data_IF_088994651187
#
_entry.id   IF_088994651187
#
_cell.length_a   1.000
_cell.length_b   1.000
_cell.length_c   1.000
_cell.angle_alpha   90.00
_cell.angle_beta   90.00
_cell.angle_gamma   90.00
#
_symmetry.space_group_name_H-M   'P 1'
#
loop_
_entity.id
_entity.type
_entity.pdbx_description
1 polymer ?
#
# COMPACT_ATOMS: atom_id res chain seq x y z
N UNK A 1 19.00 -5.83 5.52
CA UNK A 1 18.62 -5.32 6.61
C UNK A 1 17.58 -4.92 6.66
N UNK A 2 16.10 -5.32 6.79
CA UNK A 2 14.89 -5.26 6.32
C UNK A 2 14.35 -3.43 6.57
N UNK A 3 14.83 -3.12 5.99
CA UNK A 3 14.81 -1.67 5.99
C UNK A 3 13.60 -0.88 5.23
N UNK A 4 13.30 -1.72 4.07
CA UNK A 4 12.57 -1.10 2.64
C UNK A 4 11.46 -2.17 3.01
N UNK A 5 10.15 -1.47 2.82
CA UNK A 5 8.78 -2.75 2.44
C UNK A 5 8.51 -2.65 1.32
N UNK A 6 7.89 -3.02 0.67
CA UNK A 6 7.49 -3.50 -0.65
C UNK A 6 6.01 -4.07 -0.38
N UNK A 7 4.77 -2.94 -0.96
CA UNK A 7 3.57 -3.70 -0.97
C UNK A 7 3.60 -4.37 -2.52
N UNK A 8 3.72 -5.56 -2.38
CA UNK A 8 3.87 -6.67 -3.61
C UNK A 8 2.47 -6.87 -4.60
N UNK A 9 1.12 -6.65 -3.68
CA UNK A 9 -0.03 -6.70 -4.09
C UNK A 9 -1.28 -6.15 -3.66
N UNK A 10 -2.27 -5.43 -3.93
CA UNK A 10 -3.49 -5.10 -3.00
C UNK A 10 -4.66 -5.50 -3.97
N UNK A 11 -5.39 -5.70 -3.24
CA UNK A 11 -6.79 -6.91 -3.39
C UNK A 11 -7.86 -6.25 -2.59
N UNK A 12 -8.80 -6.41 -3.28
CA UNK A 12 -10.08 -5.68 -2.44
C UNK A 12 -11.54 -6.32 -3.26
N UNK A 13 -12.39 -7.12 -2.50
CA UNK A 13 -13.12 -8.20 -3.18
C UNK A 13 -14.13 -7.01 -4.11
N UNK A 14 -14.51 -7.40 -5.09
CA UNK A 14 -14.92 -7.00 -6.26
C UNK A 14 -16.56 -6.47 -5.86
N UNK A 15 -17.29 -7.01 -4.66
CA UNK A 15 -18.77 -6.62 -4.29
C UNK A 15 -18.36 -5.29 -3.72
N UNK A 16 -17.20 -5.03 -3.15
CA UNK A 16 -16.66 -3.41 -2.56
C UNK A 16 -16.07 -2.22 -3.51
N UNK A 17 -15.92 -3.06 -4.98
CA UNK A 17 -15.11 -2.28 -6.11
C UNK A 17 -16.02 -0.33 -5.90
N UNK A 18 -15.21 0.32 -6.07
CA UNK A 18 -15.68 2.00 -6.18
C UNK A 18 -15.93 2.53 -4.90
N UNK A 19 -15.44 1.81 -3.67
CA UNK A 19 -15.95 2.68 -2.29
C UNK A 19 -14.39 3.01 -1.63
N UNK A 20 -13.24 3.00 -2.63
CA UNK A 20 -11.75 3.49 -2.17
C UNK A 20 -11.28 2.90 -1.13
N UNK A 21 -11.84 2.00 -0.88
CA UNK A 21 -10.58 0.89 -0.10
C UNK A 21 -9.76 0.69 0.19
N UNK A 22 -9.09 0.26 -1.62
CA UNK A 22 -7.66 -0.31 -1.80
C UNK A 22 -6.57 0.94 -1.57
N UNK A 23 -7.39 2.18 -1.92
CA UNK A 23 -6.53 3.83 -1.81
C UNK A 23 -6.53 3.17 0.33
N UNK A 24 -7.54 3.20 0.76
CA UNK A 24 -7.21 3.40 2.33
C UNK A 24 -6.80 2.18 2.73
N UNK A 25 -6.35 1.19 2.34
CA UNK A 25 -5.12 0.23 2.86
C UNK A 25 -3.71 0.33 2.14
N UNK A 26 -3.45 0.96 1.12
CA UNK A 26 -2.06 1.41 0.82
C UNK A 26 -1.68 2.79 1.80
N UNK A 27 -3.03 3.87 1.85
CA UNK A 27 -2.46 4.64 3.00
C UNK A 27 -1.67 4.40 4.41
N UNK A 28 -3.16 3.30 4.72
CA UNK A 28 -2.36 2.81 5.90
C UNK A 28 -1.03 1.94 6.11
N UNK A 29 -0.62 1.46 4.78
CA UNK A 29 0.81 1.27 4.34
C UNK A 29 1.58 2.32 4.64
N UNK A 30 1.74 3.63 4.06
CA UNK A 30 2.34 4.26 3.86
C UNK A 30 2.41 5.30 5.68
N UNK A 31 1.02 5.15 6.02
CA UNK A 31 1.68 6.07 7.46
C UNK A 31 2.18 4.97 8.08
N UNK A 32 2.34 3.63 7.68
CA UNK A 32 2.85 2.69 9.36
C UNK A 32 4.64 2.46 8.58
N UNK A 33 4.83 2.86 7.61
CA UNK A 33 6.01 2.73 6.94
C UNK A 33 6.67 4.41 7.51
N UNK A 34 6.35 5.51 7.96
CA UNK A 34 6.72 6.63 8.53
C UNK A 34 6.64 6.55 9.43
N UNK A 35 5.85 6.26 10.06
CA UNK A 35 5.59 6.09 11.70
C UNK A 35 6.80 5.25 12.31
N UNK A 36 7.49 4.18 11.54
CA UNK A 36 8.28 3.03 11.69
C UNK A 36 9.85 3.38 11.13
N UNK A 37 9.92 4.74 10.62
CA UNK A 37 11.22 5.18 9.69
C UNK A 37 11.55 3.74 8.41
N UNK A 38 10.59 3.25 8.19
CA UNK A 38 10.82 2.12 6.93
C UNK A 38 10.72 3.44 5.31
N UNK A 39 11.37 2.70 4.59
CA UNK A 39 11.39 3.02 3.27
C UNK A 39 10.26 2.30 3.14
N UNK A 40 9.54 2.86 1.62
CA UNK A 40 8.47 1.90 1.22
C UNK A 40 8.83 1.95 -0.46
N UNK A 41 8.24 1.38 -1.36
CA UNK A 41 8.79 0.71 -2.35
C UNK A 41 7.30 -0.19 -2.92
N UNK A 42 6.71 0.01 -4.19
CA UNK A 42 5.88 -1.38 -4.30
C UNK A 42 6.14 -1.76 -6.23
N UNK A 43 5.64 -3.15 -6.29
CA UNK A 43 5.77 -3.41 -7.10
C UNK A 43 4.37 -4.12 -7.46
N UNK A 44 3.34 -3.79 -6.54
CA UNK A 44 2.15 -3.47 -7.15
C UNK A 44 1.55 -2.41 -7.45
N UNK A 45 1.02 -2.82 -9.21
CA UNK A 45 0.74 -1.69 -10.04
C UNK A 45 -0.12 -0.59 -9.76
N UNK A 46 -1.25 -1.41 -8.58
CA UNK A 46 -2.16 -0.19 -8.06
C UNK A 46 -1.36 0.68 -7.07
N UNK A 47 -0.70 0.33 -6.42
CA UNK A 47 -0.24 0.83 -5.43
C UNK A 47 1.24 1.83 -5.73
N UNK A 48 2.39 1.32 -6.54
CA UNK A 48 2.94 2.01 -7.47
C UNK A 48 2.21 3.79 -7.81
N UNK A 49 0.96 4.05 -8.31
CA UNK A 49 0.38 4.91 -8.44
C UNK A 49 -0.09 6.02 -7.33
N UNK A 50 -0.25 5.60 -6.14
CA UNK A 50 -0.21 6.25 -5.01
C UNK A 50 1.03 6.66 -4.02
N UNK A 51 2.03 5.59 -4.26
CA UNK A 51 3.04 6.26 -3.27
C UNK A 51 4.25 7.18 -4.76
#
# INVERSE_FOLDING_TARGET
>A
TNDTWNITHTEVDSAYGGQGIAKKLVESVIQNANIRNKKLEATCSYAKKLI
#
